data_IF_223207983291
#
_entry.id   IF_223207983291
#
_cell.length_a   1.000
_cell.length_b   1.000
_cell.length_c   1.000
_cell.angle_alpha   90.00
_cell.angle_beta   90.00
_cell.angle_gamma   90.00
#
_symmetry.space_group_name_H-M   'P 1'
#
loop_
_entity.id
_entity.type
_entity.pdbx_description
1 polymer ?
#
# COMPACT_ATOMS: atom_id res chain seq x y z
N UNK A 1 26.88 -23.21 2.84
CA UNK A 1 26.24 -24.44 1.97
C UNK A 1 24.82 -23.41 1.31
N UNK A 2 25.17 -23.60 0.08
CA UNK A 2 23.91 -22.98 -1.06
C UNK A 2 23.05 -23.48 -0.75
N UNK A 3 21.71 -22.95 0.18
CA UNK A 3 20.48 -23.62 -0.07
C UNK A 3 19.66 -22.93 -0.74
N UNK A 4 19.49 -23.95 -2.02
CA UNK A 4 18.30 -23.55 -2.79
C UNK A 4 17.12 -23.76 -2.62
N UNK A 5 16.85 -22.42 -2.45
CA UNK A 5 15.89 -21.55 -2.67
C UNK A 5 14.33 -22.43 -3.09
N UNK A 6 13.78 -23.24 -2.93
CA UNK A 6 13.24 -24.14 -3.70
C UNK A 6 11.87 -23.77 -3.86
N UNK A 7 11.02 -23.52 -5.14
CA UNK A 7 9.91 -22.95 -5.55
C UNK A 7 9.07 -23.88 -4.92
N UNK A 8 7.73 -23.26 -3.80
CA UNK A 8 6.37 -23.71 -3.59
C UNK A 8 5.54 -23.62 -4.97
N UNK A 9 4.19 -24.42 -4.23
CA UNK A 9 3.54 -24.22 -5.21
C UNK A 9 2.54 -22.72 -5.38
N UNK A 10 2.91 -21.97 -4.34
CA UNK A 10 2.35 -20.60 -3.92
C UNK A 10 3.30 -19.88 -4.83
N UNK A 11 4.44 -20.42 -5.20
CA UNK A 11 5.20 -19.66 -6.07
C UNK A 11 5.08 -19.85 -7.89
N UNK A 12 3.84 -20.04 -8.75
CA UNK A 12 3.38 -20.60 -9.95
C UNK A 12 2.51 -19.72 -9.88
N UNK A 13 1.87 -19.11 -10.71
CA UNK A 13 0.64 -18.92 -10.99
C UNK A 13 -0.68 -19.83 -11.13
N UNK A 14 -1.48 -19.36 -9.84
CA UNK A 14 -2.84 -20.01 -9.68
C UNK A 14 -3.72 -20.42 -10.89
N UNK A 15 -2.96 -19.36 -12.26
CA UNK A 15 -4.66 -19.36 -12.94
C UNK A 15 -5.58 -18.17 -12.91
N UNK A 16 -5.89 -17.40 -11.76
CA UNK A 16 -6.82 -16.42 -10.72
C UNK A 16 -5.95 -15.16 -11.32
N UNK A 17 -7.03 -14.63 -11.26
CA UNK A 17 -7.10 -12.97 -11.09
C UNK A 17 -5.48 -12.56 -11.74
N UNK A 18 -4.73 -12.89 -12.54
CA UNK A 18 -3.72 -11.95 -13.32
C UNK A 18 -4.40 -10.87 -14.49
N UNK A 19 -5.87 -10.62 -14.24
CA UNK A 19 -5.86 -9.45 -15.06
C UNK A 19 -7.23 -9.18 -14.41
N UNK A 20 -7.61 -7.66 -14.97
CA UNK A 20 -9.00 -7.39 -14.60
C UNK A 20 -10.30 -7.81 -15.12
N UNK A 21 -11.18 -8.61 -14.75
CA UNK A 21 -12.44 -9.43 -15.05
C UNK A 21 -13.71 -8.14 -14.36
N UNK A 22 -13.41 -7.14 -13.68
CA UNK A 22 -14.48 -6.89 -12.83
C UNK A 22 -15.72 -5.70 -13.96
N UNK A 23 -14.70 -5.53 -15.35
CA UNK A 23 -15.16 -4.33 -15.88
C UNK A 23 -16.96 -4.81 -16.17
N UNK A 24 -17.25 -3.79 -15.65
CA UNK A 24 -19.35 -3.44 -16.13
C UNK A 24 -19.96 -4.56 -15.53
N UNK A 25 -19.59 -5.03 -13.86
CA UNK A 25 -20.24 -5.23 -13.15
C UNK A 25 -20.15 -4.24 -11.95
N UNK A 26 -21.71 -4.21 -11.22
CA UNK A 26 -21.85 -3.38 -10.08
C UNK A 26 -20.73 -4.08 -8.61
N UNK A 27 -20.65 -2.81 -7.90
CA UNK A 27 -19.34 -2.90 -7.29
C UNK A 27 -19.60 -4.58 -6.45
N UNK A 28 -20.78 -4.65 -5.79
CA UNK A 28 -21.23 -5.54 -5.15
C UNK A 28 -21.19 -6.97 -5.70
N UNK A 29 -21.44 -7.17 -7.07
CA UNK A 29 -21.08 -8.18 -7.59
C UNK A 29 -19.70 -8.35 -7.85
N UNK A 30 -18.71 -7.17 -8.01
CA UNK A 30 -17.27 -7.67 -8.19
C UNK A 30 -16.97 -8.03 -6.67
N UNK A 31 -17.50 -7.24 -5.66
CA UNK A 31 -16.84 -8.04 -4.03
C UNK A 31 -17.45 -9.58 -4.41
N UNK A 32 -18.81 -9.85 -4.42
CA UNK A 32 -19.06 -11.44 -4.42
C UNK A 32 -18.49 -12.27 -5.36
N UNK A 33 -18.22 -11.76 -6.29
CA UNK A 33 -17.10 -12.69 -7.51
C UNK A 33 -15.80 -12.84 -6.85
N UNK A 34 -15.04 -11.81 -6.52
CA UNK A 34 -13.70 -11.84 -6.00
C UNK A 34 -13.66 -12.73 -4.76
N UNK A 35 -14.60 -12.02 -3.87
CA UNK A 35 -14.60 -13.29 -2.65
C UNK A 35 -14.86 -14.99 -3.03
N UNK A 36 -15.16 -15.00 -4.11
CA UNK A 36 -15.87 -16.42 -4.81
C UNK A 36 -14.92 -17.42 -4.81
N UNK A 37 -13.54 -16.65 -5.37
CA UNK A 37 -12.36 -16.54 -6.44
C UNK A 37 -11.32 -16.89 -5.08
N UNK A 38 -11.37 -15.39 -4.29
CA UNK A 38 -10.47 -15.93 -3.14
C UNK A 38 -10.55 -17.38 -2.16
N UNK A 39 -11.75 -17.73 -2.05
CA UNK A 39 -12.24 -18.88 -1.47
C UNK A 39 -12.00 -20.31 -2.41
N UNK A 40 -11.95 -20.14 -3.58
CA UNK A 40 -10.98 -21.07 -4.45
C UNK A 40 -9.69 -21.52 -4.39
N UNK A 41 -8.79 -19.84 -4.41
CA UNK A 41 -7.69 -19.86 -4.07
C UNK A 41 -6.91 -20.52 -3.04
N UNK A 42 -7.93 -20.44 -2.32
CA UNK A 42 -7.13 -20.43 -0.90
C UNK A 42 -7.66 -22.00 -0.57
N UNK A 43 -8.53 -22.62 -1.23
CA UNK A 43 -9.46 -23.58 -0.96
C UNK A 43 -8.15 -24.96 0.04
N UNK A 44 -7.99 -25.20 1.27
CA UNK A 44 -7.04 -26.43 1.24
C UNK A 44 -5.96 -25.72 1.94
N UNK A 45 -5.51 -24.20 1.78
CA UNK A 45 -4.42 -23.73 1.88
C UNK A 45 -4.02 -23.80 3.57
N UNK A 46 -5.26 -24.05 4.59
CA UNK A 46 -5.46 -24.14 5.92
C UNK A 46 -6.32 -24.49 6.29
N UNK A 47 -6.58 -24.61 7.72
CA UNK A 47 -8.23 -24.89 8.32
C UNK A 47 -9.13 -23.85 7.99
N UNK A 48 -10.41 -24.53 8.08
CA UNK A 48 -11.85 -23.57 7.23
C UNK A 48 -11.72 -21.93 8.09
N UNK A 49 -11.16 -22.11 9.39
CA UNK A 49 -11.58 -20.62 9.79
C UNK A 49 -10.53 -19.90 9.43
N UNK A 50 -9.34 -20.25 9.39
CA UNK A 50 -8.23 -19.67 8.95
C UNK A 50 -8.32 -19.17 7.22
N UNK A 51 -8.65 -20.10 6.45
CA UNK A 51 -8.98 -19.74 5.16
C UNK A 51 -10.10 -18.71 5.00
N UNK A 52 -10.85 -18.23 5.93
CA UNK A 52 -12.39 -17.49 5.65
C UNK A 52 -11.06 -16.32 6.17
N UNK A 53 -10.83 -16.42 7.30
CA UNK A 53 -9.67 -14.77 7.96
C UNK A 53 -9.01 -14.64 6.54
N UNK A 54 -8.14 -14.98 5.87
CA UNK A 54 -7.39 -14.91 4.92
C UNK A 54 -8.17 -14.19 3.63
N UNK A 55 -9.10 -14.96 2.92
CA UNK A 55 -10.30 -14.66 2.28
C UNK A 55 -10.66 -13.21 2.75
N UNK A 56 -11.39 -13.18 4.09
CA UNK A 56 -12.49 -11.92 4.50
C UNK A 56 -11.06 -10.79 4.40
N UNK A 57 -9.45 -11.33 4.91
CA UNK A 57 -8.50 -9.96 4.34
C UNK A 57 -8.47 -9.21 3.24
N UNK A 58 -8.31 -10.24 2.40
CA UNK A 58 -7.89 -9.70 0.90
C UNK A 58 -8.92 -9.51 0.12
N UNK A 59 -9.90 -9.84 0.47
CA UNK A 59 -11.40 -9.55 -0.63
C UNK A 59 -11.47 -7.98 -0.35
N UNK A 60 -12.03 -7.95 -2.23
CA UNK A 60 -12.46 -5.89 -2.27
C UNK A 60 -13.64 -5.81 -0.75
N UNK A 61 -14.06 -4.69 -0.69
CA UNK A 61 -14.73 -4.27 0.23
C UNK A 61 -15.64 -2.76 0.03
N UNK A 62 -16.62 -2.79 0.58
CA UNK A 62 -17.31 -1.64 0.55
C UNK A 62 -17.89 -1.06 1.61
N UNK A 63 -18.00 -0.06 2.39
CA UNK A 63 -18.68 0.50 3.22
C UNK A 63 -19.50 1.85 2.86
N UNK A 64 -20.63 2.16 3.39
CA UNK A 64 -21.29 3.01 3.49
C UNK A 64 -21.46 4.22 4.59
N UNK A 65 -21.32 5.46 4.94
CA UNK A 65 -21.22 6.40 5.92
C UNK A 65 -22.93 6.00 6.60
N UNK A 66 -23.26 5.92 7.50
CA UNK A 66 -24.23 6.35 8.35
C UNK A 66 -24.91 7.86 8.68
N UNK A 67 -25.58 7.95 8.04
CA UNK A 67 -26.46 9.58 8.47
C UNK A 67 -27.02 10.57 6.90
N UNK A 68 -27.62 11.30 7.09
CA UNK A 68 -28.07 11.90 6.23
C UNK A 68 -27.77 13.04 5.62
N UNK A 69 -26.50 13.43 6.12
CA UNK A 69 -25.81 14.69 6.20
C UNK A 69 -24.57 14.09 5.06
N UNK A 70 -24.21 13.31 4.52
CA UNK A 70 -23.93 12.55 3.89
C UNK A 70 -24.17 12.25 2.34
N UNK A 71 -25.45 13.07 2.66
CA UNK A 71 -25.89 13.20 0.71
C UNK A 71 -25.48 14.27 -0.36
N UNK A 72 -25.44 13.39 -1.20
CA UNK A 72 -24.93 14.30 -2.49
C UNK A 72 -26.24 15.77 -3.33
N UNK A 73 -25.64 16.75 -3.76
CA UNK A 73 -26.71 17.27 -4.40
C UNK A 73 -26.97 16.49 -5.30
N UNK A 74 -26.62 15.90 -6.87
CA UNK A 74 -26.93 14.93 -7.57
C UNK A 74 -27.15 13.84 -7.37
N UNK A 75 -26.41 12.94 -6.37
CA UNK A 75 -26.47 11.44 -6.45
C UNK A 75 -26.01 11.18 -4.94
N UNK A 76 -26.11 9.85 -4.72
CA UNK A 76 -26.45 9.59 -3.37
C UNK A 76 -25.77 9.97 -1.98
N UNK A 77 -24.56 10.18 -2.30
CA UNK A 77 -23.66 10.58 -1.38
C UNK A 77 -22.65 11.28 -2.14
N UNK A 78 -22.10 12.66 -1.04
CA UNK A 78 -21.30 14.09 -1.59
C UNK A 78 -19.94 13.67 -2.06
N UNK A 79 -19.42 12.67 -1.14
CA UNK A 79 -17.79 12.22 -1.61
C UNK A 79 -18.02 10.72 -1.17
N UNK A 80 -17.27 10.21 -2.23
CA UNK A 80 -16.88 8.94 -2.63
C UNK A 80 -15.17 8.89 -2.62
N UNK A 81 -14.91 7.94 -2.04
CA UNK A 81 -13.52 7.66 -2.09
C UNK A 81 -13.09 5.68 -2.00
N UNK A 82 -12.12 5.83 -3.10
CA UNK A 82 -11.75 4.65 -3.83
C UNK A 82 -9.98 4.40 -3.24
N UNK A 83 -10.24 3.43 -2.57
CA UNK A 83 -8.82 3.03 -1.83
C UNK A 83 -8.21 1.69 -2.44
N UNK A 84 -6.86 2.39 -2.86
CA UNK A 84 -6.04 1.28 -3.42
C UNK A 84 -5.09 1.05 -2.71
N UNK A 85 -4.40 -0.23 -2.62
CA UNK A 85 -3.58 -0.85 -1.61
C UNK A 85 -2.26 -1.02 -2.51
N UNK A 86 -0.78 -1.12 -1.82
CA UNK A 86 0.52 -1.25 -2.17
C UNK A 86 0.22 -2.89 -3.12
N UNK A 87 1.82 -2.18 -3.59
CA UNK A 87 2.03 -3.78 -4.76
C UNK A 87 2.95 -4.53 -3.43
N UNK A 88 2.50 -5.83 -3.65
CA UNK A 88 2.12 -7.30 -2.56
C UNK A 88 1.32 -6.82 -1.71
N UNK A 89 0.57 -5.89 -1.33
CA UNK A 89 -0.35 -5.49 -0.32
C UNK A 89 -1.54 -6.41 -0.69
N UNK A 90 -3.21 -6.02 0.10
CA UNK A 90 -4.26 -6.60 0.40
C UNK A 90 -5.23 -5.16 0.60
N UNK A 91 -6.45 -5.37 0.37
CA UNK A 91 -7.19 -4.05 0.77
C UNK A 91 -7.37 -4.34 2.47
N UNK A 92 -6.71 -5.31 3.15
CA UNK A 92 -7.10 -5.28 4.42
C UNK A 92 -5.85 -4.08 4.66
N UNK A 93 -4.98 -3.79 4.55
CA UNK A 93 -4.28 -2.50 4.83
C UNK A 93 -4.85 -1.02 4.78
N UNK A 94 -6.18 -1.42 3.89
CA UNK A 94 -6.64 0.12 3.57
C UNK A 94 -8.20 -0.06 4.70
N UNK A 95 -8.04 -1.18 5.60
CA UNK A 95 -9.29 -1.16 6.03
C UNK A 95 -9.48 0.14 7.16
N UNK A 96 -8.27 0.01 8.49
CA UNK A 96 -8.49 1.90 9.24
C UNK A 96 -8.89 2.83 8.68
N UNK A 97 -8.17 2.87 7.03
CA UNK A 97 -8.51 4.29 6.47
C UNK A 97 -10.27 4.05 5.76
N UNK A 98 -10.39 2.92 5.55
CA UNK A 98 -11.80 2.79 5.12
C UNK A 98 -12.82 3.26 5.96
N UNK A 99 -13.05 2.36 7.52
CA UNK A 99 -13.84 2.84 8.58
C UNK A 99 -13.63 4.26 8.95
N UNK A 100 -12.42 5.17 8.98
CA UNK A 100 -12.59 6.43 8.87
C UNK A 100 -13.52 7.17 7.97
N UNK A 101 -12.52 6.86 7.09
CA UNK A 101 -13.46 7.78 5.63
C UNK A 101 -15.04 7.71 6.12
N UNK A 102 -15.86 6.41 5.85
CA UNK A 102 -17.22 5.99 6.37
C UNK A 102 -17.47 6.59 7.41
N UNK A 103 -16.77 7.05 8.58
CA UNK A 103 -17.23 7.85 9.73
C UNK A 103 -17.49 8.96 9.34
N UNK A 104 -16.32 10.10 8.33
CA UNK A 104 -16.63 10.71 7.93
C UNK A 104 -17.27 11.60 6.50
N UNK A 105 -18.56 10.40 6.31
CA UNK A 105 -19.10 10.77 5.49
C UNK A 105 -18.92 9.97 3.64
N UNK A 106 -17.89 9.78 3.87
CA UNK A 106 -17.52 9.09 2.63
C UNK A 106 -17.90 7.56 2.53
N UNK A 107 -18.63 7.89 0.80
CA UNK A 107 -18.34 6.39 0.46
C UNK A 107 -17.68 5.48 0.10
N UNK A 108 -17.30 4.94 0.37
CA UNK A 108 -15.97 4.00 0.51
C UNK A 108 -15.87 2.57 -0.16
N UNK A 109 -15.10 2.58 -1.46
CA UNK A 109 -14.67 1.25 -2.04
C UNK A 109 -13.37 0.74 -1.81
N UNK A 110 -12.99 -0.35 -1.61
CA UNK A 110 -11.59 -0.66 -1.35
C UNK A 110 -11.63 -2.41 -2.53
N UNK A 111 -10.76 -1.42 -3.78
CA UNK A 111 -10.59 -2.45 -4.88
C UNK A 111 -9.42 -3.69 -4.27
N UNK A 112 -9.57 -4.59 -5.36
CA UNK A 112 -8.19 -6.16 -4.89
C UNK A 112 -7.35 -5.66 -6.28
N UNK A 113 -6.45 -5.59 -6.28
CA UNK A 113 -5.47 -5.42 -7.66
C UNK A 113 -4.86 -6.58 -8.65
N UNK A 114 -5.26 -6.60 -9.53
CA UNK A 114 -4.81 -7.63 -10.40
C UNK A 114 -3.83 -8.85 -9.87
N UNK A 115 -3.61 -9.85 -9.53
CA UNK A 115 -2.03 -10.51 -9.12
C UNK A 115 -2.04 -10.20 -7.47
N UNK A 116 -2.57 -9.96 -6.67
CA UNK A 116 -2.92 -9.67 -5.44
C UNK A 116 -3.74 -10.81 -4.83
N UNK A 117 -4.04 -11.04 -3.58
CA UNK A 117 -4.73 -11.21 -2.84
C UNK A 117 -4.85 -13.00 -2.87
N UNK A 118 -4.37 -13.50 -3.79
CA UNK A 118 -4.28 -14.67 -4.48
C UNK A 118 -2.67 -15.86 -3.77
N UNK A 119 -2.18 -15.98 -4.65
CA UNK A 119 -0.24 -16.67 -4.28
C UNK A 119 0.73 -15.14 -4.89
N UNK A 120 1.79 -15.28 -4.04
CA UNK A 120 3.23 -14.26 -5.29
C UNK A 120 3.08 -14.72 -6.74
N UNK A 121 2.71 -15.74 -6.67
CA UNK A 121 3.05 -16.91 -8.59
C UNK A 121 2.27 -15.50 -9.28
N UNK A 122 1.08 -15.38 -9.06
CA UNK A 122 0.57 -14.46 -10.06
C UNK A 122 1.14 -13.19 -10.21
N UNK A 123 1.62 -12.53 -9.38
CA UNK A 123 2.70 -11.76 -10.21
C UNK A 123 3.64 -11.61 -10.84
N UNK A 124 3.89 -13.15 -11.80
CA UNK A 124 4.89 -13.12 -12.50
C UNK A 124 4.68 -12.32 -13.87
N UNK A 125 3.22 -12.71 -14.59
CA UNK A 125 2.81 -12.20 -15.68
C UNK A 125 1.68 -11.20 -15.68
N UNK A 126 1.50 -10.64 -14.42
CA UNK A 126 1.07 -9.10 -14.18
C UNK A 126 1.61 -8.25 -14.88
N UNK A 127 0.44 -7.30 -15.50
CA UNK A 127 1.02 -6.04 -16.44
C UNK A 127 0.19 -5.14 -15.63
N UNK A 128 0.54 -3.70 -15.27
CA UNK A 128 0.62 -2.43 -14.40
C UNK A 128 -1.12 -1.78 -15.27
N UNK A 129 -1.14 -1.73 -16.70
CA UNK A 129 -2.30 -1.79 -16.79
C UNK A 129 -3.73 -2.50 -16.53
N UNK A 130 -3.46 -3.65 -16.12
CA UNK A 130 -4.31 -4.25 -15.28
C UNK A 130 -4.85 -3.52 -13.96
N UNK A 131 -3.92 -3.15 -13.08
CA UNK A 131 -4.05 -2.21 -12.25
C UNK A 131 -4.89 -1.37 -12.18
N UNK A 132 -4.27 -0.38 -13.33
CA UNK A 132 -5.44 1.05 -14.00
C UNK A 132 -6.63 0.64 -14.08
N UNK A 133 -6.95 -0.33 -15.16
CA UNK A 133 -8.25 -0.67 -15.39
C UNK A 133 -8.86 -0.78 -14.10
N UNK A 134 -8.47 -1.58 -12.71
CA UNK A 134 -9.45 -1.98 -11.64
C UNK A 134 -9.31 -0.58 -10.91
N UNK A 135 -8.73 0.30 -10.51
CA UNK A 135 -8.30 1.73 -10.72
C UNK A 135 -9.48 2.50 -11.53
N UNK A 136 -9.67 2.42 -12.61
CA UNK A 136 -10.54 3.17 -13.57
C UNK A 136 -12.31 2.85 -13.29
N UNK A 137 -11.97 1.39 -13.40
CA UNK A 137 -13.33 0.82 -12.92
C UNK A 137 -14.01 0.91 -11.88
N UNK A 138 -13.20 1.32 -10.23
CA UNK A 138 -13.72 1.59 -8.69
C UNK A 138 -13.83 3.16 -8.82
N UNK A 139 -13.20 4.15 -9.98
CA UNK A 139 -13.67 5.40 -10.09
C UNK A 139 -15.14 5.56 -11.08
N UNK A 140 -15.08 4.57 -11.95
CA UNK A 140 -16.69 4.66 -12.80
C UNK A 140 -17.82 4.04 -11.93
N UNK A 141 -17.62 3.49 -10.95
CA UNK A 141 -18.29 2.67 -9.90
C UNK A 141 -18.70 4.17 -8.97
N UNK A 142 -17.82 4.94 -8.30
CA UNK A 142 -18.30 5.31 -7.66
C UNK A 142 -18.86 6.77 -8.14
N UNK A 143 -18.41 7.15 -9.60
CA UNK A 143 -19.43 8.63 -10.18
C UNK A 143 -21.00 8.00 -10.20
N UNK A 144 -21.11 6.91 -10.21
CA UNK A 144 -22.54 6.32 -10.07
C UNK A 144 -23.50 6.53 -8.74
N UNK A 145 -22.65 6.79 -7.85
CA UNK A 145 -23.22 6.98 -6.75
C UNK A 145 -22.69 8.09 -5.78
N UNK A 146 -21.23 9.24 -6.06
CA UNK A 146 -20.83 10.23 -5.49
C UNK A 146 -20.60 11.25 -5.90
N UNK A 147 -21.14 12.38 -5.85
CA UNK A 147 -20.37 13.52 -6.35
C UNK A 147 -19.36 14.36 -6.81
N UNK A 148 -18.18 13.74 -5.51
CA UNK A 148 -16.78 14.29 -6.00
C UNK A 148 -16.18 13.01 -5.28
N UNK A 149 -15.26 12.39 -6.18
CA UNK A 149 -14.42 11.37 -6.24
C UNK A 149 -13.01 11.70 -5.37
N UNK A 150 -13.07 10.84 -4.81
CA UNK A 150 -11.24 10.73 -4.51
C UNK A 150 -10.76 9.69 -4.13
N UNK A 151 -9.19 9.44 -4.62
CA UNK A 151 -8.89 8.15 -4.45
C UNK A 151 -7.66 8.42 -3.25
N UNK A 152 -7.38 7.48 -2.45
CA UNK A 152 -6.81 7.40 -1.42
C UNK A 152 -5.61 5.69 -1.58
N UNK A 153 -4.81 5.93 -1.85
CA UNK A 153 -3.78 5.08 -2.55
C UNK A 153 -2.39 5.01 -1.59
N UNK A 154 -1.77 3.63 -0.94
CA UNK A 154 -1.05 3.15 -0.58
C UNK A 154 0.13 2.88 -1.44
N UNK A 155 1.02 3.29 -1.39
CA UNK A 155 2.59 2.74 -1.97
C UNK A 155 2.16 2.59 -3.52
N UNK A 156 2.31 1.80 -4.19
CA UNK A 156 1.44 1.33 -5.53
C UNK A 156 0.54 2.05 -6.12
N UNK A 157 -0.10 1.71 -5.03
CA UNK A 157 -1.43 2.30 -5.04
C UNK A 157 -1.59 3.98 -5.35
N UNK A 158 -0.77 4.80 -4.45
CA UNK A 158 -0.81 6.05 -4.52
C UNK A 158 -0.05 6.85 -6.18
N UNK A 159 0.73 6.00 -6.43
CA UNK A 159 1.31 6.15 -7.61
C UNK A 159 0.45 5.73 -9.04
N UNK A 160 -0.76 4.92 -8.68
CA UNK A 160 -1.79 4.78 -9.61
C UNK A 160 -2.67 5.48 -9.25
N UNK A 161 -3.00 6.16 -8.21
CA UNK A 161 -3.96 7.24 -8.08
C UNK A 161 -3.76 8.51 -8.31
N UNK A 162 -2.75 8.91 -8.19
CA UNK A 162 -1.76 10.30 -9.32
C UNK A 162 -2.15 10.01 -10.53
N UNK A 163 -1.65 8.63 -11.20
CA UNK A 163 -1.89 8.80 -12.49
C UNK A 163 -2.98 8.67 -13.02
N UNK A 164 -3.96 8.18 -12.36
CA UNK A 164 -5.86 8.26 -12.43
C UNK A 164 -6.08 9.92 -12.64
N UNK A 165 -5.53 10.67 -11.12
CA UNK A 165 -5.92 11.92 -11.40
C UNK A 165 -5.57 13.24 -12.56
N UNK A 166 -4.22 12.33 -13.44
CA UNK A 166 -3.89 13.00 -14.81
C UNK A 166 -4.73 12.91 -15.99
N UNK A 167 -5.73 11.97 -15.54
CA UNK A 167 -6.15 11.54 -16.83
C UNK A 167 -7.82 10.96 -16.58
N UNK A 168 -8.64 12.20 -15.41
CA UNK A 168 -9.72 11.50 -15.14
C UNK A 168 -10.18 12.72 -14.63
N UNK A 169 -10.71 13.95 -14.89
CA UNK A 169 -10.81 15.30 -14.39
C UNK A 169 -12.20 14.89 -13.09
N UNK A 170 -12.86 13.96 -12.92
CA UNK A 170 -13.93 13.65 -12.34
C UNK A 170 -13.02 13.38 -11.01
N UNK A 171 -12.14 12.90 -11.12
CA UNK A 171 -10.61 12.86 -9.40
C UNK A 171 -10.58 14.27 -9.01
N UNK A 172 -11.15 14.59 -7.59
CA UNK A 172 -11.43 15.67 -7.00
C UNK A 172 -10.43 16.13 -5.68
N UNK A 173 -9.86 15.06 -5.38
CA UNK A 173 -8.50 15.17 -4.70
C UNK A 173 -7.71 13.84 -4.53
N UNK A 174 -6.93 13.97 -4.04
CA UNK A 174 -6.24 12.67 -3.61
C UNK A 174 -5.12 12.36 -1.86
N UNK A 175 -5.34 11.29 -1.20
CA UNK A 175 -5.15 10.63 -0.07
C UNK A 175 -3.97 9.83 -0.30
N UNK A 176 -2.47 10.56 -0.22
CA UNK A 176 -1.41 9.58 -0.24
C UNK A 176 -0.84 8.90 0.88
N UNK A 177 -0.18 7.90 0.90
CA UNK A 177 0.67 7.42 2.17
C UNK A 177 1.24 6.56 1.35
N UNK A 178 2.59 6.81 1.87
CA UNK A 178 4.19 6.60 0.92
C UNK A 178 3.89 6.57 -0.42
N UNK A 179 3.51 7.13 -1.07
CA UNK A 179 3.35 6.61 -2.90
C UNK A 179 4.81 6.59 -3.01
N UNK A 180 4.74 5.30 -4.31
CA UNK A 180 5.93 4.99 -4.86
C UNK A 180 6.14 5.89 -6.42
N UNK A 181 6.26 7.30 -5.69
CA UNK A 181 6.76 7.82 -7.11
C UNK A 181 8.13 7.77 -7.90
N UNK A 182 9.39 7.15 -7.32
CA UNK A 182 10.35 6.80 -7.84
C UNK A 182 11.02 5.16 -7.55
N UNK A 183 11.50 4.47 -8.44
CA UNK A 183 12.00 3.22 -7.62
C UNK A 183 13.53 3.02 -8.40
N UNK A 184 14.09 2.48 -7.95
CA UNK A 184 15.64 2.55 -8.33
C UNK A 184 15.58 1.98 -9.63
N UNK A 185 16.70 2.86 -10.65
CA UNK A 185 16.71 2.44 -11.93
C UNK A 185 17.20 1.24 -11.85
N UNK A 186 18.20 0.56 -11.28
CA UNK A 186 18.28 -1.15 -11.40
C UNK A 186 16.72 -2.33 -11.88
N UNK A 187 15.46 -1.56 -11.15
CA UNK A 187 14.30 -2.40 -11.25
C UNK A 187 14.30 -2.66 -12.86
N UNK A 188 14.75 -1.49 -13.86
CA UNK A 188 14.67 -1.67 -15.51
C UNK A 188 15.29 -2.93 -15.56
N UNK A 189 16.02 -3.15 -14.99
CA UNK A 189 17.24 -4.63 -15.51
C UNK A 189 16.53 -5.76 -15.11
N UNK A 190 15.41 -5.77 -14.39
CA UNK A 190 14.72 -6.69 -13.48
C UNK A 190 14.19 -7.80 -14.18
N UNK A 191 13.70 -7.40 -15.78
CA UNK A 191 13.16 -8.29 -16.72
C UNK A 191 14.00 -9.15 -17.72
N UNK A 192 15.81 -8.92 -17.52
CA UNK A 192 16.59 -9.27 -18.48
C UNK A 192 16.38 -10.72 -17.79
N UNK A 193 16.01 -11.41 -17.14
CA UNK A 193 16.16 -13.03 -16.79
C UNK A 193 15.04 -13.62 -17.53
N UNK A 194 14.07 -13.00 -18.55
CA UNK A 194 13.06 -14.01 -19.03
C UNK A 194 13.74 -14.24 -20.39
N UNK A 195 15.13 -14.40 -20.60
CA UNK A 195 15.74 -15.15 -21.66
C UNK A 195 15.89 -16.41 -21.61
N UNK A 196 16.21 -17.02 -20.02
CA UNK A 196 16.72 -17.84 -19.45
C UNK A 196 16.16 -18.58 -18.31
N UNK A 197 14.88 -18.29 -17.65
CA UNK A 197 14.38 -18.22 -16.69
C UNK A 197 13.41 -19.51 -16.99
N UNK A 198 12.85 -19.82 -17.92
CA UNK A 198 12.28 -21.12 -18.54
C UNK A 198 13.17 -22.30 -18.30
N UNK A 199 14.75 -22.18 -17.95
CA UNK A 199 15.52 -22.95 -16.78
C UNK A 199 16.06 -22.88 -15.93
N UNK A 200 15.40 -21.64 -15.38
CA UNK A 200 15.95 -21.40 -13.57
C UNK A 200 14.71 -20.59 -13.29
N UNK A 201 13.36 -21.00 -12.86
CA UNK A 201 12.42 -20.74 -12.40
C UNK A 201 12.69 -19.40 -11.40
N UNK A 202 13.13 -19.92 -10.56
CA UNK A 202 13.82 -19.20 -9.07
C UNK A 202 14.61 -17.56 -9.61
N UNK A 203 14.83 -17.96 -10.79
CA UNK A 203 15.72 -16.26 -11.80
C UNK A 203 14.54 -15.03 -11.67
N UNK A 204 13.21 -15.60 -11.31
CA UNK A 204 12.39 -14.63 -11.86
C UNK A 204 11.76 -13.97 -10.49
N UNK A 205 12.51 -14.28 -9.28
CA UNK A 205 12.06 -13.60 -7.69
C UNK A 205 13.08 -12.35 -7.59
N UNK A 206 12.73 -11.25 -7.06
CA UNK A 206 14.02 -10.53 -6.28
C UNK A 206 14.64 -11.32 -5.38
N UNK A 207 13.19 -11.87 -4.53
CA UNK A 207 13.52 -12.70 -3.80
C UNK A 207 12.42 -13.84 -3.03
N UNK A 208 12.65 -14.59 -2.91
CA UNK A 208 11.81 -15.93 -2.33
C UNK A 208 12.18 -15.70 -1.20
N UNK A 209 10.50 -16.02 0.08
CA UNK A 209 10.40 -16.29 1.43
C UNK A 209 9.27 -17.30 1.50
N UNK A 210 9.23 -17.22 3.20
CA UNK A 210 8.37 -18.07 3.71
C UNK A 210 6.59 -17.72 3.30
N UNK A 211 6.91 -16.40 3.17
CA UNK A 211 5.24 -15.62 3.13
C UNK A 211 4.09 -16.33 4.04
N UNK A 212 4.57 -15.66 5.41
CA UNK A 212 3.69 -16.04 6.26
C UNK A 212 2.98 -14.93 6.53
N UNK A 213 2.86 -13.85 6.04
CA UNK A 213 1.75 -13.21 6.37
C UNK A 213 0.69 -12.94 5.42
N UNK A 214 -0.50 -13.05 6.18
CA UNK A 214 -2.02 -13.34 5.69
C UNK A 214 -2.35 -12.81 4.69
N UNK A 215 -2.14 -11.38 4.70
CA UNK A 215 -2.44 -10.61 3.79
C UNK A 215 -0.97 -9.38 2.67
N UNK A 216 -0.08 -10.27 2.63
CA UNK A 216 1.17 -9.41 1.95
C UNK A 216 1.77 -10.85 1.16
N UNK A 217 2.51 -10.30 0.11
CA UNK A 217 3.20 -11.17 -0.54
C UNK A 217 4.52 -10.84 0.10
N UNK A 218 5.49 -11.99 1.36
CA UNK A 218 6.95 -11.63 1.16
C UNK A 218 7.65 -12.02 0.03
N UNK A 219 7.50 -12.62 -0.99
CA UNK A 219 7.75 -13.05 -1.35
C UNK A 219 7.53 -12.01 -3.21
N UNK A 220 8.56 -11.47 -3.64
CA UNK A 220 8.31 -10.58 -4.69
C UNK A 220 8.94 -10.97 -6.23
N UNK A 221 8.22 -11.09 -7.06
CA UNK A 221 8.25 -11.10 -8.28
C UNK A 221 9.12 -9.95 -8.65
N UNK A 222 9.88 -10.56 -10.06
CA UNK A 222 11.18 -9.30 -10.76
C UNK A 222 9.86 -8.61 -11.63
N UNK A 223 9.19 -9.23 -12.00
CA UNK A 223 8.11 -8.67 -13.28
C UNK A 223 7.10 -7.80 -12.29
N UNK A 224 6.75 -7.62 -11.29
CA UNK A 224 6.10 -6.57 -10.37
C UNK A 224 6.96 -5.61 -10.22
N UNK A 225 8.12 -5.78 -9.73
CA UNK A 225 9.35 -4.90 -9.34
C UNK A 225 9.44 -3.90 -11.02
N UNK A 226 9.28 -5.08 -12.31
CA UNK A 226 9.42 -4.01 -13.30
C UNK A 226 8.18 -3.03 -14.04
N UNK A 227 7.09 -3.83 -13.26
CA UNK A 227 5.58 -3.01 -13.90
C UNK A 227 5.53 -2.07 -13.03
N UNK A 228 5.92 -2.10 -11.97
CA UNK A 228 6.09 -0.90 -10.95
C UNK A 228 7.11 0.32 -11.38
N UNK A 229 8.21 -0.07 -12.07
CA UNK A 229 9.18 0.83 -12.30
C UNK A 229 8.85 1.20 -13.58
N UNK A 230 7.95 0.36 -14.55
CA UNK A 230 7.32 1.36 -15.85
C UNK A 230 5.95 2.17 -15.23
N UNK A 231 5.31 2.07 -14.91
CA UNK A 231 4.42 2.63 -13.81
C UNK A 231 4.98 4.07 -13.77
N UNK A 232 5.94 4.09 -12.71
CA UNK A 232 6.52 5.30 -12.32
C UNK A 232 7.16 5.98 -13.38
N UNK A 233 7.41 5.61 -14.81
CA UNK A 233 8.13 6.05 -15.73
C UNK A 233 7.01 6.83 -16.48
N UNK A 234 5.91 6.13 -16.88
CA UNK A 234 4.73 6.44 -17.88
C UNK A 234 4.14 7.78 -16.55
N UNK A 235 3.80 7.76 -15.51
CA UNK A 235 3.66 8.50 -14.14
C UNK A 235 4.85 10.06 -14.88
N UNK A 236 6.18 9.75 -14.70
CA UNK A 236 7.02 10.76 -14.87
C UNK A 236 6.62 11.56 -16.29
N UNK A 237 6.25 10.58 -17.38
CA UNK A 237 6.34 11.13 -18.26
C UNK A 237 5.01 11.94 -18.67
N UNK A 238 3.78 11.83 -17.95
CA UNK A 238 2.71 12.51 -17.69
C UNK A 238 2.75 13.83 -17.04
N UNK A 239 3.50 13.80 -15.92
CA UNK A 239 3.20 14.30 -14.92
C UNK A 239 4.34 15.85 -15.75
N UNK A 240 5.21 15.41 -16.28
CA UNK A 240 6.32 16.36 -16.74
C UNK A 240 5.36 17.82 -17.41
N UNK A 241 5.60 18.91 -16.71
CA UNK A 241 5.39 20.33 -16.84
C UNK A 241 4.04 20.47 -16.22
N UNK A 242 3.38 19.31 -15.76
CA UNK A 242 1.85 19.49 -15.50
C UNK A 242 2.26 19.95 -13.82
N UNK A 243 1.10 20.88 -13.01
CA UNK A 243 1.07 20.83 -11.72
C UNK A 243 -0.05 20.51 -11.18
N UNK A 244 0.16 20.38 -9.89
CA UNK A 244 -1.30 18.95 -8.90
C UNK A 244 -2.27 20.77 -8.74
N UNK A 245 -3.25 20.84 -9.02
CA UNK A 245 -4.02 21.56 -9.06
C UNK A 245 -5.36 21.56 -7.59
N UNK A 246 -5.63 19.81 -7.90
CA UNK A 246 -6.47 19.47 -6.50
C UNK A 246 -5.74 19.16 -5.64
N UNK A 247 -6.77 19.20 -4.52
CA UNK A 247 -6.11 19.04 -2.91
C UNK A 247 -5.58 17.79 -3.00
N UNK A 248 -4.40 17.94 -2.20
CA UNK A 248 -3.71 16.35 -1.81
C UNK A 248 -3.01 16.76 -0.45
N UNK A 249 -3.90 15.28 0.50
CA UNK A 249 -2.93 14.73 1.63
C UNK A 249 -2.18 13.85 1.08
N UNK A 250 -0.29 14.08 1.94
CA UNK A 250 0.61 12.92 1.81
C UNK A 250 1.12 12.53 3.24
N UNK A 251 1.15 11.39 3.60
CA UNK A 251 1.35 10.40 4.69
C UNK A 251 2.89 9.69 4.10
N UNK A 252 4.17 10.15 4.79
CA UNK A 252 5.55 9.38 4.14
C UNK A 252 6.35 9.40 5.56
N UNK A 253 7.24 8.48 5.32
CA UNK A 253 8.57 8.75 6.28
C UNK A 253 10.05 9.33 5.80
N UNK A 254 10.48 9.81 6.34
CA UNK A 254 11.76 10.19 5.57
C UNK A 254 12.59 9.43 5.55
N UNK A 255 12.93 8.24 7.07
CA UNK A 255 13.32 7.27 6.74
C UNK A 255 13.29 6.16 6.41
N UNK A 256 12.14 5.97 5.07
CA UNK A 256 11.51 4.45 3.92
C UNK A 256 12.56 4.25 3.15
N UNK A 257 12.85 3.04 3.35
CA UNK A 257 14.03 2.79 2.66
C UNK A 257 13.56 1.93 0.88
N UNK A 258 12.29 1.49 1.05
CA UNK A 258 11.40 0.81 0.15
C UNK A 258 11.20 1.85 -1.36
N UNK A 259 10.11 2.84 -0.67
CA UNK A 259 9.69 4.28 -1.40
C UNK A 259 10.77 5.15 -1.54
N UNK A 260 11.09 6.07 -2.15
CA UNK A 260 11.92 7.21 -2.42
C UNK A 260 11.17 8.44 -1.80
N UNK A 261 11.36 8.81 -0.64
CA UNK A 261 10.35 10.09 -0.09
C UNK A 261 10.93 11.52 -0.78
N UNK A 262 12.29 11.41 -0.85
CA UNK A 262 12.69 12.63 -1.58
C UNK A 262 11.53 13.27 -2.96
N UNK A 263 11.20 12.19 -3.53
CA UNK A 263 10.21 11.91 -4.61
C UNK A 263 8.55 12.67 -4.16
N UNK A 264 8.33 11.99 -3.15
CA UNK A 264 7.09 12.68 -2.71
C UNK A 264 7.45 14.08 -2.23
N UNK A 265 8.37 14.51 -1.75
CA UNK A 265 8.76 15.95 -1.40
C UNK A 265 8.69 16.60 -2.39
N UNK A 266 9.35 16.18 -3.25
CA UNK A 266 8.84 17.41 -4.83
C UNK A 266 7.77 17.60 -5.12
N UNK A 267 6.65 15.84 -5.19
CA UNK A 267 5.73 16.01 -5.57
C UNK A 267 4.75 17.26 -4.64
N UNK A 268 5.01 17.18 -3.84
CA UNK A 268 4.52 17.64 -2.41
C UNK A 268 4.47 19.57 -2.66
N UNK A 269 5.86 19.73 -2.92
CA UNK A 269 6.12 20.79 -3.50
C UNK A 269 5.99 21.88 -4.31
N UNK A 270 5.41 20.74 -5.49
CA UNK A 270 4.62 21.06 -6.96
C UNK A 270 2.96 20.89 -6.92
N UNK A 271 3.04 20.49 -5.28
CA UNK A 271 1.04 20.51 -4.65
C UNK A 271 0.38 21.99 -4.62
N UNK A 272 0.14 22.91 -5.48
CA UNK A 272 -0.04 23.98 -5.66
C UNK A 272 -1.61 24.54 -4.80
N UNK A 273 -2.37 23.38 -4.37
CA UNK A 273 -3.65 23.70 -3.32
C UNK A 273 -3.44 24.00 -2.55
N UNK A 274 -4.21 25.26 -1.56
CA UNK A 274 -4.09 26.10 -0.27
C UNK A 274 -4.44 24.95 0.58
N UNK A 275 -5.46 23.64 0.61
CA UNK A 275 -5.52 22.77 1.24
C UNK A 275 -4.62 21.64 1.36
N UNK A 276 -3.63 21.31 0.10
CA UNK A 276 -2.90 20.13 0.61
C UNK A 276 -2.04 20.59 1.76
N UNK A 277 -1.50 19.51 1.98
CA UNK A 277 -1.08 18.60 3.44
C UNK A 277 -0.21 17.84 3.45
N UNK A 278 1.24 17.90 3.97
CA UNK A 278 2.23 16.62 4.13
C UNK A 278 2.61 16.56 5.72
N UNK A 279 2.44 15.45 5.70
CA UNK A 279 2.26 14.59 7.11
C UNK A 279 4.01 13.40 7.18
N UNK A 280 4.84 14.22 7.81
CA UNK A 280 6.33 13.57 7.48
C UNK A 280 6.64 13.38 8.82
N UNK A 281 6.59 11.89 8.42
CA UNK A 281 7.35 11.12 9.92
C UNK A 281 9.29 11.00 9.42
N UNK A 282 9.62 11.44 11.00
CA UNK A 282 11.49 11.70 10.80
C UNK A 282 11.89 11.37 12.03
N UNK A 283 12.86 11.04 12.41
CA UNK A 283 13.59 11.16 13.42
C UNK A 283 14.33 12.53 14.09
N UNK A 284 14.46 13.04 12.79
CA UNK A 284 14.65 14.61 12.93
C UNK A 284 14.25 15.64 12.28
N UNK A 285 13.13 16.27 13.54
CA UNK A 285 12.05 16.94 13.39
C UNK A 285 12.63 18.36 13.46
N UNK A 286 13.93 18.77 13.47
CA UNK A 286 15.01 20.21 13.46
C UNK A 286 15.14 20.07 11.58
N UNK A 287 15.31 19.30 11.26
CA UNK A 287 15.49 19.02 9.81
C UNK A 287 14.07 19.31 8.94
N UNK A 288 14.10 20.45 8.79
CA UNK A 288 12.55 20.56 8.02
C UNK A 288 13.15 20.96 6.16
N UNK A 289 12.40 19.77 5.50
CA UNK A 289 12.67 20.11 4.00
C UNK A 289 12.03 21.23 3.51
N UNK A 290 13.10 21.75 2.27
CA UNK A 290 12.72 23.37 1.58
C UNK A 290 11.54 22.71 0.65
N UNK A 291 11.26 23.85 0.49
CA UNK A 291 10.36 24.28 -0.60
C UNK A 291 8.74 23.84 -0.93
N UNK A 292 8.65 23.66 0.84
CA UNK A 292 7.02 23.19 1.37
C UNK A 292 6.91 24.34 2.26
N UNK A 293 5.93 24.77 1.69
CA UNK A 293 5.33 26.36 2.97
C UNK A 293 5.52 25.22 3.97
N UNK A 294 5.72 26.14 4.87
CA UNK A 294 5.45 25.37 6.90
C UNK A 294 3.63 25.44 6.90
N UNK A 295 2.97 25.71 6.67
CA UNK A 295 1.38 25.37 6.70
C UNK A 295 0.55 24.26 6.38
N UNK A 296 1.81 23.87 5.71
CA UNK A 296 1.64 22.64 4.46
C UNK A 296 2.17 21.61 5.12
N UNK A 297 3.17 21.60 5.88
CA UNK A 297 3.92 20.62 6.44
C UNK A 297 3.76 20.67 8.32
N UNK A 298 3.13 18.83 8.55
CA UNK A 298 3.12 18.28 10.02
C UNK A 298 4.53 17.80 10.27
N UNK A 299 5.54 17.83 10.71
CA UNK A 299 6.59 16.84 11.10
C UNK A 299 6.00 15.87 12.59
N UNK A 300 6.49 14.74 12.42
CA UNK A 300 6.04 13.91 13.24
C UNK A 300 7.07 13.17 13.49
N UNK A 301 7.51 12.90 14.89
CA UNK A 301 8.67 12.27 15.83
C UNK A 301 8.32 11.08 15.47
N UNK A 302 9.13 10.05 14.85
CA UNK A 302 8.91 8.56 14.71
C UNK A 302 10.39 7.88 15.40
N UNK A 303 10.65 8.40 15.67
CA UNK A 303 12.10 7.30 17.21
C UNK A 303 10.65 7.74 18.66
N UNK A 304 10.43 6.75 19.09
CA UNK A 304 9.92 6.51 20.23
C UNK A 304 10.80 5.45 20.99
N UNK A 305 12.03 5.63 21.59
CA UNK A 305 12.58 4.91 22.24
C UNK A 305 12.42 4.04 24.07
N UNK A 306 11.19 4.92 24.16
CA UNK A 306 10.17 4.44 25.22
C UNK A 306 9.32 2.99 25.08
N UNK A 307 8.85 3.00 23.10
CA UNK A 307 9.22 1.56 22.96
C UNK A 307 9.43 0.89 21.89
N UNK A 308 10.85 0.87 22.18
CA UNK A 308 11.76 0.01 21.29
C UNK A 308 11.75 0.61 19.99
N UNK A 309 11.08 1.47 19.12
CA UNK A 309 11.04 2.53 18.54
C UNK A 309 11.79 3.17 17.90
N UNK A 310 12.93 2.74 17.02
CA UNK A 310 13.78 3.59 16.39
C UNK A 310 13.68 4.46 15.26
N UNK A 311 12.57 4.43 14.50
CA UNK A 311 12.17 4.90 13.46
C UNK A 311 11.09 4.52 12.41
N UNK A 312 10.05 5.47 11.98
CA UNK A 312 8.96 5.22 11.05
C UNK A 312 9.61 3.91 9.61
N UNK A 313 8.63 3.34 8.79
CA UNK A 313 9.06 2.57 8.14
C UNK A 313 8.21 3.06 6.72
N UNK A 314 7.80 2.21 5.60
CA UNK A 314 7.44 2.52 4.36
C UNK A 314 5.68 1.89 5.06
N UNK A 315 6.14 0.37 5.57
CA UNK A 315 4.53 -0.08 5.80
C UNK A 315 4.20 0.31 7.34
N UNK A 316 4.64 1.44 8.28
CA UNK A 316 4.28 1.97 9.32
C UNK A 316 3.31 3.43 9.27
N UNK A 317 2.56 3.12 8.17
CA UNK A 317 1.80 4.60 7.83
C UNK A 317 -0.29 4.28 7.93
N UNK A 318 -0.19 3.04 7.52
CA UNK A 318 -1.65 2.92 7.60
C UNK A 318 -2.48 2.25 8.14
N UNK A 319 -1.77 1.55 8.88
CA UNK A 319 -2.11 0.24 9.80
C UNK A 319 -1.92 0.93 11.56
N UNK A 320 -2.97 0.89 12.11
CA UNK A 320 -3.01 1.29 13.94
C UNK A 320 -2.19 0.54 14.55
N UNK A 321 -1.86 0.93 16.12
CA UNK A 321 -0.99 -0.03 16.83
C UNK A 321 -2.22 -1.11 17.89
N UNK A 322 -3.53 -1.12 17.54
CA UNK A 322 -4.41 -2.05 17.85
C UNK A 322 -5.10 -2.77 17.04
N UNK A 323 -3.93 -3.07 15.62
CA UNK A 323 -4.52 -3.95 14.48
C UNK A 323 -4.02 -5.08 14.98
N UNK A 324 -4.91 -6.50 15.20
CA UNK A 324 -4.86 -7.37 15.34
C UNK A 324 -3.74 -8.42 14.78
N UNK A 325 -2.95 -8.31 13.32
CA UNK A 325 -2.05 -8.89 12.70
C UNK A 325 -0.92 -8.16 12.95
N UNK A 326 -0.79 -6.86 12.61
CA UNK A 326 0.14 -6.18 12.35
C UNK A 326 0.57 -4.76 13.24
N UNK A 327 -0.22 -5.01 14.60
CA UNK A 327 -0.23 -3.70 15.31
C UNK A 327 0.76 -3.99 16.52
N UNK A 328 0.88 -3.42 17.20
CA UNK A 328 1.82 -3.90 18.46
C UNK A 328 1.84 -5.08 19.40
N UNK A 329 0.84 -5.80 19.62
CA UNK A 329 0.75 -7.29 19.54
C UNK A 329 -0.50 -7.94 18.86
N UNK A 330 -0.05 -7.54 17.49
CA UNK A 330 -0.52 -8.25 16.24
C UNK A 330 0.74 -9.90 16.68
N UNK A 331 -0.01 -10.51 15.58
CA UNK A 331 0.77 -11.83 15.06
C UNK A 331 1.91 -11.95 14.13
N UNK A 332 1.92 -11.35 13.28
CA UNK A 332 2.77 -10.92 12.18
C UNK A 332 4.23 -10.55 12.95
N UNK A 333 5.26 -10.82 12.66
CA UNK A 333 6.89 -10.46 12.80
C UNK A 333 7.45 -10.08 11.26
N UNK A 334 8.00 -8.55 10.73
CA UNK A 334 8.47 -8.36 9.69
C UNK A 334 9.98 -8.32 9.90
N UNK A 335 10.69 -9.76 9.92
CA UNK A 335 11.95 -10.15 9.70
C UNK A 335 12.80 -10.69 8.29
N UNK A 336 11.28 -10.12 7.53
CA UNK A 336 12.30 -10.64 5.83
C UNK A 336 13.71 -10.68 5.30
N UNK A 337 14.30 -9.59 6.24
CA UNK A 337 15.36 -9.02 6.01
C UNK A 337 16.51 -9.61 5.98
N UNK A 338 16.46 -10.26 7.24
CA UNK A 338 17.75 -11.32 8.11
C UNK A 338 17.22 -12.85 6.98
N UNK A 339 16.06 -12.93 6.15
CA UNK A 339 16.37 -14.65 5.18
C UNK A 339 16.53 -14.09 4.00
N UNK A 340 17.22 -15.00 3.58
CA UNK A 340 17.87 -16.27 4.46
C UNK A 340 19.23 -16.44 5.04
N UNK A 341 20.20 -15.01 4.88
CA UNK A 341 21.18 -14.97 5.24
C UNK A 341 21.60 -14.43 6.39
N UNK A 342 20.40 -14.03 7.38
CA UNK A 342 21.08 -14.94 8.75
C UNK A 342 20.22 -14.87 9.78
N UNK A 343 20.17 -16.41 9.37
CA UNK A 343 18.73 -17.16 10.13
C UNK A 343 18.92 -17.27 11.55
N UNK A 344 20.00 -16.90 12.26
CA UNK A 344 19.57 -16.70 13.53
C UNK A 344 18.99 -15.61 14.40
N UNK A 345 19.23 -14.08 13.38
CA UNK A 345 18.33 -13.15 13.76
C UNK A 345 17.18 -13.19 13.21
N UNK A 346 17.19 -13.92 12.43
CA UNK A 346 15.68 -14.20 11.88
C UNK A 346 14.70 -15.06 12.79
N UNK A 347 15.65 -16.03 12.99
CA UNK A 347 14.60 -16.95 14.18
C UNK A 347 14.32 -16.02 15.76
N UNK A 348 15.39 -15.44 15.93
CA UNK A 348 15.06 -14.73 17.58
C UNK A 348 13.71 -13.88 17.24
N UNK A 349 13.99 -12.90 15.95
CA UNK A 349 13.16 -11.79 15.45
C UNK A 349 11.55 -12.48 15.40
N UNK A 350 11.61 -13.22 14.90
CA UNK A 350 10.25 -14.16 15.03
C UNK A 350 10.29 -15.11 16.21
N UNK A 351 10.80 -15.64 17.08
CA UNK A 351 10.41 -16.10 17.96
C UNK A 351 10.44 -14.98 19.53
N UNK A 352 10.99 -13.99 19.60
CA UNK A 352 10.12 -12.75 20.42
C UNK A 352 11.17 -12.76 21.58
N UNK A 353 12.23 -12.65 21.57
CA UNK A 353 13.06 -12.02 22.67
C UNK A 353 12.60 -10.71 23.14
N UNK A 354 12.75 -10.47 24.57
CA UNK A 354 12.19 -8.66 24.76
C UNK A 354 13.29 -8.25 24.94
N UNK A 355 13.89 -7.71 23.62
CA UNK A 355 14.99 -7.26 23.21
C UNK A 355 14.88 -6.80 21.83
N UNK A 356 14.21 -7.12 20.70
CA UNK A 356 13.91 -6.41 19.35
C UNK A 356 13.62 -5.05 19.24
N UNK A 357 13.77 -4.26 18.86
CA UNK A 357 13.72 -2.92 18.13
C UNK A 357 13.01 -3.01 17.00
N UNK A 358 11.65 -2.26 17.10
CA UNK A 358 10.93 -1.67 15.90
C UNK A 358 11.68 -0.82 15.15
N UNK A 359 11.36 -0.52 13.82
CA UNK A 359 12.15 0.55 12.86
C UNK A 359 12.25 0.01 11.14
N UNK A 360 12.66 1.30 10.82
CA UNK A 360 13.02 0.89 9.39
C UNK A 360 14.11 0.11 8.72
N UNK A 361 14.41 -0.23 8.06
CA UNK A 361 15.73 -1.60 7.97
C UNK A 361 16.96 -0.65 7.69
N UNK A 362 16.76 0.44 7.65
CA UNK A 362 18.30 1.08 7.66
C UNK A 362 19.45 0.60 8.14
N UNK A 363 20.82 1.00 7.51
CA UNK A 363 21.96 0.30 7.91
C UNK A 363 22.16 0.59 9.49
N UNK A 364 21.61 2.10 10.02
CA UNK A 364 22.37 2.22 11.40
C UNK A 364 21.35 1.74 12.27
N UNK A 365 19.95 1.26 12.06
CA UNK A 365 19.23 0.43 13.29
C UNK A 365 19.38 -0.85 13.00
N UNK A 366 19.79 -1.58 12.08
CA UNK A 366 20.47 -2.59 11.63
C UNK A 366 21.30 -2.88 12.88
N UNK A 367 22.49 -1.95 12.96
CA UNK A 367 23.85 -1.96 13.88
C UNK A 367 23.33 -2.00 15.15
N UNK A 368 22.24 -1.08 15.62
CA UNK A 368 21.24 -0.99 16.65
C UNK A 368 21.14 -2.45 17.83
N UNK A 369 20.89 -3.82 17.00
CA UNK A 369 20.15 -4.79 17.81
C UNK A 369 19.59 -5.32 16.64
N UNK A 370 18.83 -6.39 17.07
CA UNK A 370 17.74 -7.56 16.28
C UNK A 370 16.60 -6.75 16.21
N UNK A 371 16.59 -6.36 14.77
CA UNK A 371 15.90 -5.16 14.62
C UNK A 371 14.38 -6.16 13.82
N UNK A 372 12.97 -5.49 14.02
CA UNK A 372 11.84 -6.10 13.35
C UNK A 372 11.53 -4.93 12.79
N UNK A 373 10.66 -4.78 11.08
CA UNK A 373 10.53 -3.76 10.48
C UNK A 373 9.33 -3.42 11.29
N UNK A 374 8.99 -2.16 11.65
CA UNK A 374 8.03 -1.70 12.27
C UNK A 374 6.65 -1.96 11.06
N UNK A 375 5.39 -2.02 11.69
CA UNK A 375 4.23 -2.61 10.36
C UNK A 375 2.64 -1.59 10.92
N UNK A 376 2.81 -1.12 12.05
CA UNK A 376 1.72 -0.15 12.34
C UNK A 376 2.31 1.31 12.91
N UNK A 377 1.49 2.51 12.31
CA UNK A 377 1.82 3.87 12.74
C UNK A 377 1.84 3.83 14.52
N UNK A 378 2.45 4.15 15.14
CA UNK A 378 1.99 4.27 16.17
C UNK A 378 1.23 5.86 16.45
N UNK A 379 1.48 6.80 15.80
CA UNK A 379 0.66 7.80 15.54
C UNK A 379 -0.89 8.08 14.85
N UNK A 380 -0.84 6.83 14.36
CA UNK A 380 -2.26 6.71 13.65
C UNK A 380 -3.54 7.57 14.23
N UNK A 381 -3.68 7.71 15.62
CA UNK A 381 -4.71 8.48 16.12
C UNK A 381 -4.28 9.87 15.78
N UNK A 382 -3.52 10.29 15.43
CA UNK A 382 -2.91 12.05 15.20
C UNK A 382 -3.23 11.98 13.64
N UNK A 383 -2.84 10.83 13.24
CA UNK A 383 -3.21 10.98 11.51
C UNK A 383 -4.33 10.77 11.23
N UNK A 384 -5.26 10.39 11.59
CA UNK A 384 -6.49 10.37 11.63
C UNK A 384 -7.27 12.15 12.02
N UNK A 385 -6.78 12.69 12.91
CA UNK A 385 -6.81 14.25 13.18
C UNK A 385 -6.35 15.51 12.26
N UNK A 386 -4.96 15.05 11.34
CA UNK A 386 -4.36 15.98 10.59
C UNK A 386 -5.25 15.63 9.18
N UNK A 387 -5.91 13.90 8.67
CA UNK A 387 -6.80 14.02 7.63
C UNK A 387 -7.89 14.32 8.03
N UNK A 388 -8.79 14.58 9.47
CA UNK A 388 -9.85 15.16 9.44
C UNK A 388 -9.79 16.56 9.18
N UNK A 389 -8.92 17.21 9.84
CA UNK A 389 -8.87 18.63 9.51
C UNK A 389 -8.73 18.77 7.88
N UNK A 390 -7.95 18.02 6.76
CA UNK A 390 -8.07 17.64 5.37
C UNK A 390 -9.28 17.86 4.68
N UNK A 391 -9.83 16.93 5.29
CA UNK A 391 -11.46 16.63 5.01
C UNK A 391 -12.31 18.07 4.99
N UNK A 392 -12.11 18.23 6.44
CA UNK A 392 -12.86 19.81 6.83
C UNK A 392 -12.46 21.29 6.39
N UNK A 393 -11.15 20.94 5.97
CA UNK A 393 -11.01 22.12 4.22
C UNK A 393 -10.90 21.90 2.90
N UNK A 394 -11.62 20.58 2.61
CA UNK A 394 -12.46 20.06 1.52
C UNK A 394 -13.23 21.18 0.92
N UNK A 395 -13.85 22.42 0.42
CA UNK A 395 -14.49 23.34 -0.03
C UNK A 395 -15.01 23.20 -1.26
#
# INVERSE_FOLDING_TARGET
>A
MNGETKLEARHRPSGEHSRFNGGGLPFDEYVRRTTDMLRRVHAGAAEAAEAEKIVAGNAPFELRPAGDDCRGEHKPYRHGVLLVHGLTDSPYFMRPLAEFYAQNGFRVMAILLPGHGTQPGDLLDVRWQEWEKAVAYGVDRLDEEADEIYLAGFSAGGTLSIYQSLRDSRVRGLFLFSPALSISPRARWANLHKFYSWLMPEAAWVGIRQDRSLYKYESLPKNAAAQMYVLTKELESLSRGRQTDIPVFAAASRDDTTAHTPATLEFMAHARHPSSRLVLYTTDTGNVPSGIPAEKLELVNSALPEQGILSSSHTAIVLPPDDEHYGADGDYCNAIHYYPGDMEKYEACNNGHASVLLGEITETNLRAGILRRLMYNPNFAALKVSLKRFIDNLS
#
